data_IF_534302008947
#
_entry.id   IF_534302008947
#
_cell.length_a   1.000
_cell.length_b   1.000
_cell.length_c   1.000
_cell.angle_alpha   90.00
_cell.angle_beta   90.00
_cell.angle_gamma   90.00
#
_symmetry.space_group_name_H-M   'P 1'
#
loop_
_entity.id
_entity.type
_entity.pdbx_description
1 polymer ?
#
# COMPACT_ATOMS: atom_id res chain seq x y z
N UNK A 1 7.26 -0.62 -21.63
CA UNK A 1 7.28 0.38 -21.32
C UNK A 1 6.31 0.83 -22.57
N UNK A 2 5.81 0.37 -23.48
CA UNK A 2 5.16 1.47 -24.94
C UNK A 2 3.67 0.72 -24.59
N UNK A 3 3.53 -0.47 -24.28
CA UNK A 3 2.12 -1.52 -23.90
C UNK A 3 1.28 -0.92 -22.71
N UNK A 4 2.30 -0.26 -21.80
CA UNK A 4 1.60 0.16 -20.20
C UNK A 4 1.22 1.57 -20.82
N UNK A 5 1.32 2.29 -21.63
CA UNK A 5 0.92 4.06 -21.57
C UNK A 5 0.07 3.75 -22.83
N UNK A 6 -0.29 2.57 -23.73
CA UNK A 6 -0.96 2.25 -24.86
C UNK A 6 -2.44 1.74 -23.96
N UNK A 7 -2.07 0.92 -22.88
CA UNK A 7 -3.80 0.21 -22.15
C UNK A 7 -4.36 1.20 -21.30
N UNK A 8 -3.27 2.44 -20.87
CA UNK A 8 -4.41 3.45 -19.72
C UNK A 8 -4.32 4.31 -21.02
N UNK A 9 -4.09 4.25 -22.26
CA UNK A 9 -5.08 5.63 -23.25
C UNK A 9 -5.93 4.44 -23.73
N UNK A 10 -6.22 3.30 -24.02
CA UNK A 10 -7.07 2.49 -24.53
C UNK A 10 -8.17 3.23 -23.77
N UNK A 11 -8.08 2.27 -22.27
CA UNK A 11 -8.77 2.52 -21.56
C UNK A 11 -9.40 3.87 -21.17
N UNK A 12 -8.76 4.96 -21.58
CA UNK A 12 -9.24 6.12 -21.80
C UNK A 12 -9.94 6.64 -23.10
N UNK A 13 -9.67 5.84 -23.96
CA UNK A 13 -10.76 5.97 -25.35
C UNK A 13 -12.15 5.44 -25.26
N UNK A 14 -13.25 6.58 -25.33
CA UNK A 14 -14.69 6.52 -25.17
C UNK A 14 -15.47 5.64 -26.27
N UNK A 15 -14.63 4.96 -27.11
CA UNK A 15 -15.57 4.61 -28.43
C UNK A 15 -15.30 2.60 -28.44
N UNK A 16 -14.45 2.41 -27.64
CA UNK A 16 -14.33 0.59 -27.54
C UNK A 16 -15.07 0.30 -26.30
N UNK A 17 -16.03 0.57 -25.99
CA UNK A 17 -17.22 -0.21 -24.76
C UNK A 17 -18.59 -0.28 -25.58
N UNK A 18 -18.46 -0.31 -26.51
CA UNK A 18 -19.85 -0.02 -27.03
C UNK A 18 -20.24 -1.34 -28.61
N UNK A 19 -19.19 -2.03 -29.10
CA UNK A 19 -19.28 -3.34 -30.20
C UNK A 19 -18.61 -4.61 -29.82
N UNK A 20 -19.52 -4.92 -28.49
CA UNK A 20 -19.82 -6.63 -28.54
C UNK A 20 -20.69 -6.43 -27.25
N UNK A 21 -21.90 -6.51 -28.00
CA UNK A 21 -23.41 -6.82 -26.36
C UNK A 21 -24.36 -7.18 -27.59
N UNK A 22 -24.55 -8.28 -28.33
CA UNK A 22 -25.51 -9.63 -29.19
C UNK A 22 -25.27 -10.41 -28.72
N UNK A 23 -25.60 -10.70 -27.55
CA UNK A 23 -25.50 -11.96 -26.10
C UNK A 23 -26.26 -11.85 -25.24
N UNK A 24 -28.01 -12.06 -25.44
CA UNK A 24 -28.71 -12.64 -24.64
C UNK A 24 -28.29 -13.30 -23.62
N UNK A 25 -28.21 -12.62 -22.20
CA UNK A 25 -28.11 -13.92 -21.16
C UNK A 25 -28.73 -12.90 -19.68
N UNK A 26 -29.85 -12.94 -19.53
CA UNK A 26 -31.12 -12.29 -18.31
C UNK A 26 -30.53 -13.66 -17.51
N UNK A 27 -29.15 -12.78 -16.46
CA UNK A 27 -29.05 -13.60 -14.70
C UNK A 27 -28.85 -12.54 -14.52
N UNK A 28 -28.74 -12.63 -13.25
CA UNK A 28 -28.78 -11.76 -12.11
C UNK A 28 -27.03 -11.16 -12.64
N UNK A 29 -26.46 -10.13 -12.99
CA UNK A 29 -24.88 -9.88 -13.00
C UNK A 29 -24.46 -9.49 -11.55
N UNK A 30 -24.15 -10.96 -11.43
CA UNK A 30 -23.31 -11.32 -10.21
C UNK A 30 -22.20 -10.58 -9.74
N UNK A 31 -22.29 -9.37 -9.39
CA UNK A 31 -21.52 -8.43 -8.55
C UNK A 31 -20.98 -9.28 -7.89
N UNK A 32 -19.57 -9.93 -7.77
CA UNK A 32 -18.79 -10.74 -7.29
C UNK A 32 -18.44 -9.88 -6.32
N UNK A 33 -19.05 -9.28 -5.34
CA UNK A 33 -18.78 -8.73 -4.20
C UNK A 33 -19.25 -9.42 -2.54
N UNK A 34 -19.20 -10.67 -2.72
CA UNK A 34 -19.39 -10.81 -1.49
C UNK A 34 -18.01 -10.69 -0.20
N UNK A 35 -17.83 -9.50 0.13
CA UNK A 35 -17.27 -8.68 0.70
C UNK A 35 -18.16 -8.01 1.76
N UNK A 36 -18.38 -8.67 2.89
CA UNK A 36 -19.06 -8.70 4.33
C UNK A 36 -18.94 -7.00 4.61
N UNK A 37 -20.44 -6.95 5.21
CA UNK A 37 -20.41 -5.23 5.87
C UNK A 37 -18.94 -5.05 6.47
N UNK A 38 -18.59 -5.99 7.29
CA UNK A 38 -17.51 -5.80 8.27
C UNK A 38 -16.23 -5.41 7.49
N UNK A 39 -15.61 -6.14 5.89
CA UNK A 39 -14.49 -5.85 4.86
C UNK A 39 -14.77 -4.26 5.04
N UNK A 40 -15.89 -3.75 4.49
CA UNK A 40 -16.12 -2.50 3.95
C UNK A 40 -15.27 -1.61 5.45
N UNK A 41 -16.62 -2.08 6.46
CA UNK A 41 -16.19 -0.80 7.85
C UNK A 41 -14.99 -0.91 8.01
N UNK A 42 -14.18 -1.82 8.12
CA UNK A 42 -12.44 -2.14 8.09
C UNK A 42 -11.47 -1.42 6.98
N UNK A 43 -12.26 -1.21 6.00
CA UNK A 43 -11.89 -0.14 5.22
C UNK A 43 -11.70 1.69 5.16
N UNK A 44 -12.98 1.87 6.02
CA UNK A 44 -13.73 2.66 6.26
C UNK A 44 -12.51 3.65 7.36
N UNK A 45 -12.62 2.44 8.29
CA UNK A 45 -11.50 2.51 9.87
C UNK A 45 -10.15 3.19 9.24
N UNK A 46 -9.75 1.96 8.29
CA UNK A 46 -8.03 2.10 7.75
C UNK A 46 -7.76 3.54 6.87
N UNK A 47 -9.17 4.08 6.34
CA UNK A 47 -8.83 5.24 5.58
C UNK A 47 -9.20 6.74 6.82
N UNK A 48 -9.96 6.40 7.95
CA UNK A 48 -10.23 7.68 8.57
C UNK A 48 -8.65 7.47 9.57
N UNK A 49 -8.40 6.24 9.87
CA UNK A 49 -6.82 6.06 10.60
C UNK A 49 -5.69 6.79 9.81
N UNK A 50 -5.58 6.35 8.55
CA UNK A 50 -4.49 6.52 7.32
C UNK A 50 -4.57 8.12 6.98
N UNK A 51 -5.58 9.18 7.12
CA UNK A 51 -5.50 10.32 6.83
C UNK A 51 -5.18 11.32 8.57
N UNK A 52 -5.51 10.35 10.10
CA UNK A 52 -4.89 10.86 11.02
C UNK A 52 -4.02 11.11 11.60
N UNK A 53 -3.13 9.83 10.62
CA UNK A 53 -1.47 10.05 10.35
C UNK A 53 -1.07 10.65 9.81
N UNK A 54 -2.14 10.77 8.60
CA UNK A 54 -0.87 11.98 7.81
C UNK A 54 -1.08 13.56 8.39
N UNK A 55 -2.53 13.94 8.91
CA UNK A 55 -2.23 15.12 9.31
C UNK A 55 -1.27 15.01 10.65
N UNK A 56 -1.61 14.29 11.75
CA UNK A 56 -0.24 13.95 12.86
C UNK A 56 1.10 14.32 12.10
N UNK A 57 1.27 13.61 11.46
CA UNK A 57 2.82 13.88 10.48
C UNK A 57 3.17 15.16 10.00
N UNK A 58 1.97 15.72 9.36
CA UNK A 58 2.20 17.27 8.66
C UNK A 58 2.17 18.07 10.01
N UNK A 59 1.78 18.15 10.66
CA UNK A 59 1.66 18.74 12.00
C UNK A 59 2.77 19.13 12.79
N UNK A 60 3.05 18.12 13.43
CA UNK A 60 4.65 18.20 13.52
C UNK A 60 5.78 18.48 12.72
N UNK A 61 5.67 18.08 11.32
CA UNK A 61 6.55 18.90 10.76
C UNK A 61 6.43 20.46 10.60
N UNK A 62 5.23 20.91 10.94
CA UNK A 62 5.08 22.47 10.92
C UNK A 62 5.48 23.19 11.96
N UNK A 63 5.70 22.09 13.17
CA UNK A 63 6.03 22.59 14.53
C UNK A 63 7.18 22.98 14.42
N UNK A 64 8.33 22.06 13.92
CA UNK A 64 9.67 21.72 13.75
C UNK A 64 10.12 21.38 12.50
N UNK A 65 10.24 22.40 11.60
CA UNK A 65 10.45 22.21 10.17
C UNK A 65 11.84 21.71 10.36
N UNK A 66 12.77 22.17 10.87
CA UNK A 66 14.29 21.85 10.86
C UNK A 66 14.77 20.90 11.21
N UNK A 67 13.80 19.54 12.17
CA UNK A 67 14.00 18.37 12.83
C UNK A 67 14.09 17.01 11.48
N UNK A 68 13.01 17.18 11.53
CA UNK A 68 12.06 15.79 10.93
C UNK A 68 12.15 15.99 9.25
N UNK A 69 12.74 16.76 8.53
CA UNK A 69 12.00 17.19 7.27
C UNK A 69 11.94 15.92 6.00
N UNK A 70 13.18 15.22 6.45
CA UNK A 70 12.97 14.10 4.92
C UNK A 70 11.94 13.05 5.14
N UNK A 71 11.89 12.63 6.68
CA UNK A 71 11.08 11.53 6.96
C UNK A 71 9.71 11.85 6.92
N UNK A 72 9.22 12.85 7.65
CA UNK A 72 7.96 13.44 7.67
C UNK A 72 7.22 13.87 6.49
N UNK A 73 8.10 14.39 5.36
CA UNK A 73 7.68 14.47 4.14
C UNK A 73 7.01 13.45 3.44
N UNK A 74 8.33 12.51 3.17
CA UNK A 74 7.54 10.94 2.11
C UNK A 74 7.29 10.12 3.07
N UNK A 75 7.02 9.97 4.25
CA UNK A 75 6.02 9.43 5.14
C UNK A 75 4.60 9.54 5.25
N UNK A 76 4.38 11.22 5.05
CA UNK A 76 3.43 11.55 5.48
C UNK A 76 2.70 11.77 4.06
N UNK A 77 3.49 11.71 3.03
CA UNK A 77 2.80 11.24 1.66
C UNK A 77 2.76 10.42 1.25
N UNK A 78 3.50 9.02 1.84
CA UNK A 78 2.98 7.41 2.02
C UNK A 78 1.62 7.81 2.49
N UNK A 79 1.27 8.13 4.03
CA UNK A 79 0.00 7.92 4.41
C UNK A 79 -1.02 8.02 3.54
N UNK A 80 -0.54 9.65 3.56
CA UNK A 80 -1.84 10.21 2.36
C UNK A 80 -2.32 9.56 1.10
N UNK A 81 -1.31 8.88 0.14
CA UNK A 81 -1.31 8.15 -0.66
C UNK A 81 -2.08 6.71 -0.95
N UNK A 82 -1.76 6.39 0.95
CA UNK A 82 -2.66 4.99 0.74
C UNK A 82 -4.05 5.18 1.31
N UNK A 83 -4.47 6.64 2.29
CA UNK A 83 -5.56 6.27 2.50
C UNK A 83 -6.44 7.12 1.27
N UNK A 84 -5.86 7.77 0.39
CA UNK A 84 -6.58 8.36 -0.68
C UNK A 84 -6.98 6.54 -1.88
N UNK A 85 -5.76 5.91 -1.77
CA UNK A 85 -6.39 4.56 -2.73
C UNK A 85 -7.32 3.51 -2.08
N UNK A 86 -7.34 3.54 -0.35
CA UNK A 86 -8.08 2.93 0.35
C UNK A 86 -9.87 3.85 0.24
N UNK A 87 -9.84 4.89 -0.08
CA UNK A 87 -11.10 5.47 0.15
C UNK A 87 -11.45 5.88 -1.58
N UNK A 88 -10.78 5.53 -2.80
CA UNK A 88 -10.93 5.37 -3.45
C UNK A 88 -11.57 4.34 -3.70
N UNK A 89 -10.99 3.06 -3.28
CA UNK A 89 -11.30 1.30 -3.89
C UNK A 89 -12.75 1.49 -3.13
N UNK A 90 -12.68 2.19 -1.65
CA UNK A 90 -13.96 1.86 -0.60
C UNK A 90 -15.73 2.51 -1.77
N UNK A 91 -15.23 3.54 -2.32
CA UNK A 91 -15.97 5.06 -3.45
C UNK A 91 -16.23 3.70 -4.05
N UNK A 92 -15.11 3.22 -5.14
CA UNK A 92 -15.75 2.15 -6.61
C UNK A 92 -16.77 1.53 -6.20
N UNK A 93 -16.76 0.47 -5.10
CA UNK A 93 -17.82 -0.33 -4.93
C UNK A 93 -19.14 -0.19 -4.19
N UNK A 94 -19.28 0.82 -3.31
CA UNK A 94 -20.24 0.92 -2.89
C UNK A 94 -21.25 2.28 -3.21
N UNK A 95 -20.88 3.25 -4.12
CA UNK A 95 -22.08 4.50 -4.44
C UNK A 95 -22.53 4.05 -5.72
N UNK A 96 -21.85 3.81 -6.37
CA UNK A 96 -22.23 3.87 -8.02
C UNK A 96 -22.09 2.76 -9.06
N UNK A 97 -22.47 1.86 -9.48
CA UNK A 97 -22.59 1.12 -10.87
C UNK A 97 -22.65 1.73 -12.02
N UNK A 98 -21.43 2.24 -12.15
CA UNK A 98 -21.59 3.26 -13.46
C UNK A 98 -19.81 3.83 -13.55
N UNK A 99 -19.87 4.51 -14.43
CA UNK A 99 -18.29 5.10 -14.97
C UNK A 99 -18.06 6.01 -13.80
N UNK A 100 -18.92 6.02 -13.00
CA UNK A 100 -17.62 6.85 -11.91
C UNK A 100 -16.72 5.73 -10.65
N UNK A 101 -17.48 4.32 -10.59
CA UNK A 101 -16.58 3.42 -10.45
C UNK A 101 -15.34 3.02 -11.20
N UNK A 102 -15.06 2.88 -12.83
CA UNK A 102 -14.10 3.19 -13.14
C UNK A 102 -13.58 4.43 -13.09
N UNK A 103 -13.85 5.60 -12.51
CA UNK A 103 -12.74 6.86 -12.28
C UNK A 103 -12.09 6.35 -10.51
N UNK A 104 -13.16 5.78 -10.32
CA UNK A 104 -12.71 6.16 -8.81
C UNK A 104 -11.41 4.88 -8.77
N UNK A 105 -11.73 3.82 -9.32
CA UNK A 105 -10.66 2.24 -9.46
C UNK A 105 -9.50 2.52 -10.33
N UNK A 106 -9.17 3.82 -11.05
CA UNK A 106 -8.03 4.73 -11.72
C UNK A 106 -7.50 5.27 -10.85
N UNK A 107 -8.51 6.24 -9.97
CA UNK A 107 -7.79 6.92 -9.55
C UNK A 107 -7.24 6.69 -7.61
N UNK A 108 -7.95 5.12 -7.49
CA UNK A 108 -6.96 4.23 -6.41
C UNK A 108 -5.60 3.39 -6.91
N UNK A 109 -5.60 3.09 -8.44
CA UNK A 109 -4.65 2.42 -9.01
C UNK A 109 -3.36 3.74 -8.89
N UNK A 110 -3.70 4.96 -9.55
CA UNK A 110 -2.68 6.38 -9.55
C UNK A 110 -2.14 6.41 -8.21
N UNK A 111 -2.87 6.71 -6.68
CA UNK A 111 -2.73 6.63 -5.69
C UNK A 111 -1.65 5.66 -5.17
N UNK A 112 -1.91 4.35 -5.54
CA UNK A 112 -1.28 2.83 -4.98
C UNK A 112 0.53 3.12 -5.90
N UNK A 113 0.53 3.58 -6.91
CA UNK A 113 1.70 3.70 -7.93
C UNK A 113 2.81 4.72 -6.94
N UNK A 114 1.44 6.11 -6.17
CA UNK A 114 2.04 7.08 -5.92
C UNK A 114 3.08 7.07 -4.11
N UNK A 115 2.15 6.16 -4.07
CA UNK A 115 2.43 5.26 -2.11
C UNK A 115 3.47 5.09 -2.51
N UNK A 116 3.42 3.76 -3.39
CA UNK A 116 4.80 3.08 -4.18
C UNK A 116 6.41 3.64 -4.21
N UNK A 117 5.86 4.75 -5.11
CA UNK A 117 7.10 6.03 -5.38
C UNK A 117 6.98 6.89 -4.22
N UNK A 118 6.48 6.73 -2.99
CA UNK A 118 6.40 7.85 -1.93
C UNK A 118 7.53 7.10 -0.93
N UNK A 119 7.44 5.60 -1.06
CA UNK A 119 7.86 4.94 0.05
C UNK A 119 9.51 4.80 -0.25
N UNK A 120 9.87 4.96 -1.30
CA UNK A 120 11.40 4.72 -2.13
C UNK A 120 12.49 5.99 -1.15
N UNK A 121 12.22 7.52 -1.42
CA UNK A 121 12.57 8.15 -0.65
C UNK A 121 12.57 8.25 0.76
N UNK A 122 11.30 8.19 0.98
CA UNK A 122 10.96 7.30 2.84
C UNK A 122 12.30 6.37 3.52
N UNK A 123 12.10 4.86 2.22
CA UNK A 123 13.02 4.30 3.03
C UNK A 123 14.58 4.53 3.01
N UNK A 124 15.04 5.47 2.00
CA UNK A 124 16.23 6.08 1.61
C UNK A 124 16.72 7.38 2.95
N UNK A 125 15.41 7.76 3.57
CA UNK A 125 15.49 8.38 4.66
C UNK A 125 16.41 7.94 5.78
N UNK A 126 15.40 6.78 6.06
CA UNK A 126 15.23 5.80 6.99
C UNK A 126 16.74 5.46 7.52
N UNK A 127 16.87 4.70 5.95
CA UNK A 127 18.71 4.38 6.01
C UNK A 127 19.88 5.42 5.96
N UNK A 128 20.05 6.16 5.26
CA UNK A 128 20.82 7.34 5.40
C UNK A 128 20.08 8.84 5.69
N UNK A 129 19.56 9.00 7.42
CA UNK A 129 19.31 10.17 7.54
C UNK A 129 20.07 11.07 7.78
N UNK A 130 21.12 10.70 7.60
CA UNK A 130 22.45 12.28 8.01
C UNK A 130 22.68 13.31 6.52
N UNK A 131 22.06 13.96 6.67
CA UNK A 131 22.40 15.60 5.54
C UNK A 131 23.81 15.20 5.03
N UNK A 132 24.40 15.40 5.70
CA UNK A 132 25.93 15.44 5.13
C UNK A 132 26.59 14.06 3.92
N UNK A 133 25.92 13.29 3.91
CA UNK A 133 25.77 11.62 3.23
C UNK A 133 24.95 11.71 1.91
N UNK A 134 24.39 13.02 1.43
CA UNK A 134 23.40 13.33 0.35
C UNK A 134 23.88 11.87 -0.66
N UNK A 135 25.22 11.62 -0.76
CA UNK A 135 25.55 10.91 -2.43
C UNK A 135 25.21 9.18 -2.20
N UNK A 136 25.58 9.17 -0.78
CA UNK A 136 24.60 7.79 0.10
C UNK A 136 23.36 7.33 -0.17
N UNK A 137 22.78 8.72 0.15
CA UNK A 137 21.10 8.39 0.14
C UNK A 137 20.58 8.62 -1.58
N UNK A 138 21.08 9.34 -2.59
CA UNK A 138 21.24 8.92 -3.66
C UNK A 138 21.10 7.53 -4.06
N UNK A 139 22.22 6.99 -4.06
CA UNK A 139 22.65 5.35 -3.76
C UNK A 139 21.37 4.82 -3.60
N UNK A 140 21.24 4.74 -2.42
CA UNK A 140 20.19 4.19 -1.84
C UNK A 140 18.49 4.27 -2.40
N UNK A 141 18.13 5.65 -2.76
CA UNK A 141 16.84 5.40 -3.63
C UNK A 141 17.45 4.99 -5.24
N UNK A 142 17.99 4.98 -5.90
CA UNK A 142 18.65 4.36 -6.76
C UNK A 142 17.93 2.84 -6.46
N UNK A 143 18.81 2.11 -5.78
CA UNK A 143 18.58 0.98 -4.91
C UNK A 143 17.41 0.36 -4.82
N UNK A 144 16.42 1.56 -3.95
CA UNK A 144 15.24 1.03 -3.42
C UNK A 144 14.16 0.91 -4.97
N UNK A 145 14.79 2.22 -5.56
CA UNK A 145 14.05 2.00 -6.99
C UNK A 145 13.89 0.61 -7.71
N UNK A 146 15.57 0.41 -7.62
CA UNK A 146 15.62 -0.80 -8.53
C UNK A 146 14.82 -2.24 -7.72
N UNK A 147 14.82 -2.27 -6.44
CA UNK A 147 14.13 -3.26 -5.78
C UNK A 147 12.43 -3.22 -6.29
N UNK A 148 11.42 -1.86 -6.03
CA UNK A 148 10.69 -1.30 -6.58
C UNK A 148 9.51 -2.36 -7.94
N UNK A 149 11.03 -1.70 -8.97
CA UNK A 149 11.00 -2.45 -10.23
C UNK A 149 11.25 -3.85 -10.39
N UNK A 150 12.28 -4.28 -9.65
CA UNK A 150 12.49 -5.97 -9.56
C UNK A 150 10.85 -6.49 -9.45
N UNK A 151 10.80 -6.16 -8.51
CA UNK A 151 9.27 -6.37 -8.05
C UNK A 151 7.82 -6.65 -8.49
N UNK A 152 7.79 -5.53 -9.21
CA UNK A 152 6.83 -5.25 -10.09
C UNK A 152 6.87 -6.43 -11.42
N UNK A 153 8.03 -6.32 -11.90
CA UNK A 153 7.96 -6.23 -13.24
C UNK A 153 8.43 -8.10 -13.16
N UNK A 154 9.52 -8.82 -12.17
CA UNK A 154 9.42 -10.21 -12.56
C UNK A 154 8.92 -10.96 -11.05
N UNK A 155 8.44 -10.25 -9.65
CA UNK A 155 7.85 -10.85 -8.88
C UNK A 155 5.74 -10.93 -9.25
N UNK A 156 5.25 -9.83 -9.33
CA UNK A 156 4.34 -9.51 -9.70
C UNK A 156 3.66 -10.62 -10.59
N UNK A 157 4.23 -10.88 -11.91
CA UNK A 157 3.68 -12.04 -12.77
C UNK A 157 3.70 -13.37 -12.53
N UNK A 158 4.58 -13.68 -11.40
CA UNK A 158 4.67 -15.19 -10.53
C UNK A 158 3.58 -15.19 -9.72
N UNK A 159 2.86 -14.08 -9.46
CA UNK A 159 2.13 -14.01 -7.99
C UNK A 159 0.44 -14.43 -8.50
N UNK A 160 -0.24 -15.59 -8.20
CA UNK A 160 -1.88 -16.28 -8.10
C UNK A 160 -2.86 -15.37 -8.04
N UNK A 161 -3.04 -14.67 -6.62
CA UNK A 161 -3.29 -13.67 -6.37
C UNK A 161 -3.60 -12.82 -6.76
N UNK A 162 -4.21 -11.49 -6.82
CA UNK A 162 -4.46 -10.13 -7.53
C UNK A 162 -5.84 -9.71 -6.56
N UNK A 163 -5.40 -7.50 -6.39
CA UNK A 163 -6.14 -7.12 -5.79
C UNK A 163 -7.33 -7.24 -6.30
N UNK A 164 -8.93 -7.05 -6.01
CA UNK A 164 -9.91 -6.67 -6.56
C UNK A 164 -10.18 -5.24 -6.75
N UNK A 165 -9.39 -4.89 -8.02
CA UNK A 165 -9.75 -3.33 -9.12
C UNK A 165 -10.28 -3.44 -9.91
N UNK A 166 -11.41 -3.17 -9.84
CA UNK A 166 -12.84 -3.24 -11.04
C UNK A 166 -12.02 -2.42 -12.09
N UNK A 167 -12.70 -2.95 -12.95
CA UNK A 167 -11.59 -2.24 -14.65
C UNK A 167 -10.69 -2.27 -14.93
N UNK A 168 -9.49 -2.84 -14.00
CA UNK A 168 -8.28 -3.09 -14.11
C UNK A 168 -7.94 -4.55 -14.77
N UNK A 169 -7.46 -4.67 -15.57
CA UNK A 169 -6.78 -6.08 -16.42
C UNK A 169 -6.02 -6.72 -14.88
N UNK A 170 -6.37 -7.98 -14.61
CA UNK A 170 -5.67 -8.87 -14.22
C UNK A 170 -4.26 -9.37 -13.77
N UNK A 171 -3.33 -8.80 -15.23
CA UNK A 171 -1.92 -9.01 -15.31
C UNK A 171 -1.36 -7.07 -14.81
N UNK A 172 -2.03 -6.27 -14.67
CA UNK A 172 -1.54 -5.25 -14.09
C UNK A 172 -1.94 -4.86 -12.68
N UNK A 173 -2.80 -5.69 -12.26
CA UNK A 173 -3.35 -5.72 -10.33
C UNK A 173 -1.95 -6.58 -10.04
N UNK A 174 -1.17 -7.85 -10.69
CA UNK A 174 -0.27 -8.45 -9.92
C UNK A 174 0.81 -7.87 -10.09
N UNK A 175 1.23 -7.03 -11.17
CA UNK A 175 2.56 -5.95 -11.16
C UNK A 175 2.29 -4.76 -9.98
N UNK A 176 0.88 -4.24 -9.47
CA UNK A 176 0.79 -3.49 -8.63
C UNK A 176 1.23 -3.62 -7.25
N UNK A 177 0.57 -5.27 -7.02
CA UNK A 177 1.10 -6.46 -5.96
C UNK A 177 2.54 -6.15 -5.73
N UNK A 178 2.85 -6.80 -6.80
CA UNK A 178 4.71 -6.49 -6.73
C UNK A 178 5.41 -5.41 -6.74
N UNK A 179 4.54 -4.47 -6.81
CA UNK A 179 5.33 -2.77 -6.63
C UNK A 179 5.12 -2.87 -4.86
N UNK A 180 3.68 -2.91 -4.66
CA UNK A 180 3.88 -2.69 -3.02
C UNK A 180 4.54 -3.64 -1.96
N UNK A 181 4.98 -5.11 -2.54
CA UNK A 181 6.07 -5.52 -2.14
C UNK A 181 7.61 -5.29 -1.67
N UNK A 182 7.53 -5.11 -2.79
CA UNK A 182 8.60 -4.34 -3.65
C UNK A 182 9.11 -2.80 -1.95
N UNK A 183 7.91 -2.19 -2.16
CA UNK A 183 8.20 -0.96 -1.50
C UNK A 183 7.93 -1.56 0.17
N UNK A 184 7.22 -2.37 0.59
CA UNK A 184 7.68 -2.87 1.90
C UNK A 184 8.78 -3.19 1.78
N UNK A 185 9.16 -4.13 1.07
CA UNK A 185 10.44 -4.68 1.65
C UNK A 185 11.99 -3.44 1.44
N UNK A 186 11.56 -2.54 0.51
CA UNK A 186 12.81 -1.25 0.96
C UNK A 186 12.45 -0.69 2.19
N UNK A 187 11.31 -0.45 2.53
CA UNK A 187 11.06 -0.25 4.00
C UNK A 187 11.94 -1.20 5.57
N UNK A 188 11.84 -2.15 4.90
CA UNK A 188 12.12 -3.30 5.85
C UNK A 188 13.80 -3.21 5.87
N UNK A 189 14.64 -3.29 4.80
CA UNK A 189 15.70 -3.33 4.60
C UNK A 189 16.42 -2.31 5.54
N UNK A 190 15.68 -1.17 4.75
CA UNK A 190 16.01 0.10 5.67
C UNK A 190 15.66 0.13 7.27
N UNK A 191 14.84 0.04 7.80
CA UNK A 191 14.85 -0.06 8.89
C UNK A 191 15.81 -1.40 9.39
N UNK A 192 16.43 -2.21 9.14
CA UNK A 192 16.98 -2.99 9.40
C UNK A 192 18.68 -2.36 9.13
N UNK A 193 19.35 -1.62 8.02
CA UNK A 193 20.23 -0.65 7.70
C UNK A 193 20.43 0.26 8.98
N UNK A 194 19.31 0.83 9.49
CA UNK A 194 19.21 1.74 10.59
C UNK A 194 19.86 1.37 12.02
N UNK A 195 18.93 -0.54 12.20
CA UNK A 195 19.23 -0.56 13.43
C UNK A 195 20.73 -0.97 13.71
N UNK A 196 20.79 -1.40 12.70
CA UNK A 196 22.74 -2.32 12.27
C UNK A 196 23.66 -1.16 12.40
N UNK A 197 23.35 0.36 12.26
CA UNK A 197 24.42 1.42 12.04
C UNK A 197 24.32 2.31 13.69
N UNK A 198 25.00 2.63 14.40
CA UNK A 198 25.54 3.21 15.46
C UNK A 198 24.65 4.41 15.22
N UNK A 199 23.29 4.88 15.06
CA UNK A 199 22.80 5.93 14.84
C UNK A 199 21.57 5.99 15.97
N UNK A 200 21.37 7.17 16.48
CA UNK A 200 20.00 7.31 17.59
C UNK A 200 18.88 7.04 16.33
N UNK A 201 17.20 6.42 17.36
CA UNK A 201 16.20 6.12 16.25
C UNK A 201 16.25 4.67 16.45
N UNK A 202 16.84 3.78 16.77
CA UNK A 202 17.03 1.95 16.49
C UNK A 202 15.53 1.82 16.91
N UNK A 203 14.91 2.18 18.07
CA UNK A 203 13.47 1.77 18.24
C UNK A 203 12.73 2.31 17.59
N UNK A 204 12.65 3.23 16.51
CA UNK A 204 11.48 3.47 15.86
C UNK A 204 11.78 2.87 14.43
N UNK A 205 12.83 2.55 14.18
CA UNK A 205 13.48 1.67 12.99
C UNK A 205 12.81 0.30 13.29
N UNK A 206 13.30 -0.43 14.79
CA UNK A 206 12.63 -0.94 15.35
C UNK A 206 10.89 -1.46 15.11
N UNK A 207 10.08 -0.68 15.66
CA UNK A 207 8.36 -0.71 15.72
C UNK A 207 7.85 -0.40 14.41
N UNK A 208 8.56 0.78 13.08
CA UNK A 208 8.28 0.50 11.65
C UNK A 208 8.61 -0.91 11.22
N UNK A 209 9.78 -1.51 11.56
CA UNK A 209 9.92 -2.79 11.02
C UNK A 209 9.22 -4.10 11.46
N UNK A 210 8.52 -3.95 12.81
CA UNK A 210 7.44 -4.72 13.37
C UNK A 210 6.12 -4.12 12.39
N UNK A 211 5.48 -3.02 12.36
CA UNK A 211 4.28 -2.29 11.84
C UNK A 211 4.10 -3.15 10.28
N UNK A 212 5.65 -3.05 9.49
CA UNK A 212 6.17 -2.99 8.09
C UNK A 212 5.78 -4.16 7.59
N UNK A 213 6.24 -5.06 8.61
CA UNK A 213 6.23 -6.62 8.49
C UNK A 213 5.43 -7.35 8.82
N UNK A 214 4.22 -6.88 9.91
CA UNK A 214 2.91 -7.46 9.92
C UNK A 214 1.65 -7.06 8.93
N UNK A 215 1.99 -6.25 7.92
CA UNK A 215 1.09 -5.71 7.03
C UNK A 215 1.76 -6.68 5.85
N UNK A 216 3.30 -7.34 5.67
CA UNK A 216 4.10 -7.90 4.70
C UNK A 216 3.29 -9.43 4.66
N UNK A 217 3.98 -9.92 6.26
CA UNK A 217 2.72 -11.24 6.65
C UNK A 217 1.72 -11.45 6.23
N UNK A 218 0.78 -10.32 6.79
CA UNK A 218 -0.38 -10.25 6.69
C UNK A 218 -1.04 -10.77 4.83
N UNK A 219 -0.32 -9.87 4.01
CA UNK A 219 -0.42 -9.66 3.01
C UNK A 219 -0.13 -10.81 2.14
N UNK A 220 1.32 -11.62 2.61
CA UNK A 220 1.69 -13.29 2.59
C UNK A 220 0.38 -13.91 2.45
N UNK A 221 0.01 -14.44 3.62
CA UNK A 221 -1.07 -14.96 3.94
C UNK A 221 -2.50 -14.84 3.24
N UNK A 222 -2.74 -13.86 2.51
CA UNK A 222 -3.59 -13.35 1.93
C UNK A 222 -3.55 -13.83 0.94
N UNK A 223 -2.45 -13.66 -0.24
CA UNK A 223 -1.80 -14.30 -1.15
C UNK A 223 -1.95 -15.67 -1.43
N UNK A 224 -2.00 -16.66 0.07
CA UNK A 224 -1.93 -17.40 -0.30
C UNK A 224 -3.31 -17.93 -0.35
N UNK A 225 -4.31 -17.34 0.60
CA UNK A 225 -5.59 -17.80 0.79
C UNK A 225 -7.14 -17.44 -0.63
N UNK A 226 -6.89 -15.81 -0.86
CA UNK A 226 -7.72 -15.31 -2.10
C UNK A 226 -7.54 -16.52 -3.31
N UNK A 227 -6.74 -17.11 -3.65
CA UNK A 227 -6.99 -18.07 -5.10
C UNK A 227 -7.78 -19.22 -4.46
N UNK A 228 -7.63 -19.59 -3.16
CA UNK A 228 -7.99 -20.64 -2.66
C UNK A 228 -9.39 -20.39 -2.03
N UNK A 229 -10.14 -19.31 -1.58
CA UNK A 229 -11.05 -18.53 -1.23
C UNK A 229 -11.92 -18.09 -1.77
N UNK A 230 -11.92 -17.93 -3.43
CA UNK A 230 -12.66 -17.23 -4.26
C UNK A 230 -13.86 -18.35 -4.92
N UNK A 231 -15.07 -17.49 -4.44
CA UNK A 231 -16.40 -17.84 -4.40
C UNK A 231 -16.82 -17.25 -5.28
N UNK A 232 -16.50 -16.59 -6.58
CA UNK A 232 -16.92 -15.71 -7.48
C UNK A 232 -17.50 -17.09 -8.50
N UNK A 233 -16.95 -18.42 -8.30
CA UNK A 233 -16.87 -19.23 -9.75
C UNK A 233 -18.05 -20.52 -9.04
N UNK A 234 -18.22 -20.64 -7.48
CA UNK A 234 -18.63 -21.63 -7.08
C UNK A 234 -19.55 -21.13 -5.89
N UNK A 235 -21.15 -22.27 -6.30
CA UNK A 235 -21.88 -22.13 -5.70
C UNK A 235 -22.10 -22.44 -4.13
N UNK A 236 -21.40 -23.28 -3.89
CA UNK A 236 -20.62 -24.09 -2.43
C UNK A 236 -19.51 -23.33 -2.05
N UNK A 237 -18.73 -23.32 -0.98
CA UNK A 237 -17.94 -22.69 -0.02
C UNK A 237 -16.55 -23.62 -0.81
N UNK A 238 -15.51 -23.13 -1.31
CA UNK A 238 -14.50 -24.44 -1.99
C UNK A 238 -13.65 -24.93 -0.57
N UNK A 239 -14.15 -26.16 -1.14
CA UNK A 239 -13.17 -27.36 -0.37
C UNK A 239 -11.35 -27.12 -0.35
N UNK A 240 -10.97 -26.67 -0.85
CA UNK A 240 -9.62 -25.50 -1.13
C UNK A 240 -9.59 -24.53 -0.12
N UNK A 241 -10.50 -23.78 0.39
CA UNK A 241 -10.28 -23.20 0.83
C UNK A 241 -9.91 -23.46 2.98
N UNK A 242 -9.03 -22.99 3.18
CA UNK A 242 -8.37 -23.26 4.86
C UNK A 242 -9.71 -22.70 5.98
N UNK A 243 -10.03 -21.78 5.73
CA UNK A 243 -10.97 -20.95 6.76
C UNK A 243 -12.16 -21.85 6.42
N UNK A 244 -13.18 -21.38 7.63
CA UNK A 244 -14.30 -21.56 7.91
C UNK A 244 -15.42 -20.88 6.61
N UNK A 245 -16.63 -20.73 6.43
CA UNK A 245 -17.40 -20.08 5.90
C UNK A 245 -17.44 -18.95 6.76
N UNK A 246 -17.74 -18.54 8.02
CA UNK A 246 -17.64 -17.44 8.80
C UNK A 246 -16.65 -16.64 9.22
N UNK A 247 -15.95 -16.80 8.38
CA UNK A 247 -14.49 -16.47 8.62
C UNK A 247 -14.04 -15.50 7.17
N UNK A 248 -14.06 -14.21 7.23
CA UNK A 248 -13.40 -13.46 6.07
C UNK A 248 -11.89 -13.43 6.26
N UNK A 249 -11.43 -13.82 5.03
CA UNK A 249 -10.04 -13.60 4.83
C UNK A 249 -9.66 -12.52 4.32
N UNK A 250 -10.81 -11.33 4.10
CA UNK A 250 -10.10 -10.30 3.66
C UNK A 250 -10.08 -8.99 4.87
N UNK A 251 -11.41 -9.22 5.42
CA UNK A 251 -11.24 -8.63 6.48
C UNK A 251 -10.03 -9.23 8.11
N UNK A 252 -9.97 -10.38 7.79
CA UNK A 252 -8.25 -10.61 8.65
C UNK A 252 -7.40 -9.74 7.98
N UNK A 253 -7.52 -9.63 6.88
CA UNK A 253 -5.95 -8.86 6.06
C UNK A 253 -6.05 -7.20 6.41
N UNK A 254 -7.40 -7.10 6.58
CA UNK A 254 -7.76 -5.49 6.62
C UNK A 254 -7.53 -5.35 8.24
N UNK A 255 -7.44 -6.30 8.88
CA UNK A 255 -7.20 -6.02 10.84
C UNK A 255 -6.09 -5.80 10.86
N UNK A 256 -5.04 -6.87 10.04
CA UNK A 256 -3.31 -6.66 10.24
C UNK A 256 -2.59 -5.49 9.44
N UNK A 257 -3.81 -4.94 8.54
CA UNK A 257 -3.31 -3.40 7.88
C UNK A 257 -3.68 -2.66 9.10
N UNK A 258 -4.67 -2.49 9.75
CA UNK A 258 -5.30 -1.52 10.99
C UNK A 258 -3.81 -1.41 11.61
N UNK A 259 -3.63 -2.91 12.49
CA UNK A 259 -2.08 -3.39 13.60
C UNK A 259 -0.78 -2.56 13.08
N UNK A 260 -0.41 -2.99 11.45
CA UNK A 260 0.54 -2.11 10.90
C UNK A 260 0.75 -1.12 10.88
N UNK A 261 -0.54 -0.42 10.45
CA UNK A 261 -0.43 0.96 9.89
C UNK A 261 0.00 1.39 11.22
N UNK A 262 -0.68 1.00 12.58
CA UNK A 262 -1.02 2.34 13.96
C UNK A 262 0.54 1.70 14.43
N UNK A 263 1.61 0.46 14.08
CA UNK A 263 2.67 0.36 14.29
C UNK A 263 3.55 1.03 13.61
N UNK A 264 3.32 1.25 12.08
CA UNK A 264 4.23 2.00 11.12
C UNK A 264 4.23 3.68 11.60
N UNK A 265 3.00 4.10 11.76
CA UNK A 265 2.69 5.48 12.64
C UNK A 265 3.58 5.72 13.66
N UNK A 266 3.47 5.05 14.89
CA UNK A 266 4.41 4.92 15.67
C UNK A 266 5.91 5.09 15.77
N UNK A 267 6.27 4.05 14.91
CA UNK A 267 7.77 3.92 14.52
C UNK A 267 8.10 5.41 13.27
N UNK A 268 7.34 5.96 12.84
CA UNK A 268 7.34 6.80 11.78
C UNK A 268 7.61 7.90 12.79
N UNK A 269 6.68 8.24 13.85
CA UNK A 269 6.57 9.43 14.54
C UNK A 269 8.05 9.42 15.29
N UNK A 270 8.55 8.03 16.59
CA UNK A 270 10.08 7.69 17.15
C UNK A 270 11.11 8.29 15.44
N UNK A 271 10.80 7.93 15.14
CA UNK A 271 12.32 8.21 13.77
C UNK A 271 12.46 9.70 13.21
N UNK A 272 10.74 9.92 13.17
CA UNK A 272 11.13 11.85 13.28
C UNK A 272 11.90 12.28 14.68
N UNK A 273 11.43 12.26 15.49
CA UNK A 273 11.89 12.13 17.04
C UNK A 273 13.06 12.07 17.43
N UNK A 274 13.66 10.94 16.74
CA UNK A 274 15.13 10.69 16.72
C UNK A 274 16.27 12.21 15.12
N UNK A 275 15.62 12.66 14.48
CA UNK A 275 15.95 13.82 14.11
C UNK A 275 17.25 13.03 12.60
N UNK A 276 17.67 13.62 12.11
CA UNK A 276 19.03 13.37 11.43
C UNK A 276 19.77 11.76 12.08
N UNK A 277 19.30 11.34 13.20
CA UNK A 277 20.44 10.42 14.26
C UNK A 277 21.47 10.91 14.36
N UNK A 278 21.78 11.81 14.59
CA UNK A 278 22.91 12.69 15.57
C UNK A 278 22.86 12.37 16.90
N UNK A 279 24.29 12.18 17.23
CA UNK A 279 24.24 12.29 18.92
C UNK A 279 24.61 13.66 19.42
N UNK A 280 23.48 14.47 20.05
CA UNK A 280 23.28 15.76 20.10
C UNK A 280 21.89 16.51 19.78
N UNK A 281 20.71 15.58 19.39
CA UNK A 281 20.00 15.90 19.18
C UNK A 281 19.40 15.86 20.41
N UNK A 282 19.08 17.09 21.23
CA UNK A 282 18.14 16.84 22.62
C UNK A 282 17.00 15.89 23.05
N UNK A 283 16.57 14.97 23.07
CA UNK A 283 15.42 13.91 23.66
C UNK A 283 14.64 15.07 24.08
N UNK A 284 13.51 15.55 23.53
CA UNK A 284 12.31 16.10 24.14
C UNK A 284 12.20 15.86 25.83
N UNK A 285 12.85 16.59 26.40
CA UNK A 285 11.63 15.93 28.30
C UNK A 285 10.74 16.78 28.22
N UNK A 286 9.86 16.03 28.93
CA UNK A 286 8.75 16.59 29.43
C UNK A 286 8.63 18.07 30.05
#
# INVERSE_FOLDING_TARGET
MVGIVREVIDAMSPTTVMSSSTGTSTGPIDLGLDATRAFHVCLYVLVLEGFLFFAVVTQTKSQEPGAHGGVARAAGLLFLFQSLSAFTLVLSNQLFPSRISMYSSIASVVFIILSSLAAIPASASIAVPEARRRSWKTVAVIAWLAIVLSSAFFLGPMMRASPSLPFISGTFRRQLLGAMIGAMACILLSCIVRMLRPLKGRNGAFVLLLGTGLILIGGILWSQMDPKCDTSSVKDWPSSCPMPRAFDHNVLFVVLLLFGNIFAAEGVLRLMAAGNGSEGYVEIMP
#
